data_IF_653317468980
#
_entry.id   IF_653317468980
#
_cell.length_a   1.000
_cell.length_b   1.000
_cell.length_c   1.000
_cell.angle_alpha   90.00
_cell.angle_beta   90.00
_cell.angle_gamma   90.00
#
_symmetry.space_group_name_H-M   'P 1'
#
loop_
_entity.id
_entity.type
_entity.pdbx_description
1 polymer ?
#
# COMPACT_ATOMS: atom_id res chain seq x y z
N UNK A 1 17.39 -9.13 5.31
CA UNK A 1 16.24 -8.59 5.81
C UNK A 1 15.84 -7.50 5.10
N UNK A 2 14.31 -7.49 5.35
CA UNK A 2 13.21 -6.72 4.53
C UNK A 2 13.00 -5.13 4.92
N UNK A 3 13.58 -4.92 3.98
CA UNK A 3 13.22 -2.95 4.86
C UNK A 3 11.85 -2.48 4.00
N UNK A 4 10.80 -3.03 4.60
CA UNK A 4 9.85 -2.05 3.76
C UNK A 4 9.14 -1.16 4.72
N UNK A 5 8.64 -0.57 3.74
CA UNK A 5 8.47 1.06 3.86
C UNK A 5 6.81 0.79 4.11
N UNK A 6 6.04 0.14 4.27
CA UNK A 6 4.57 -0.39 4.83
C UNK A 6 4.13 -1.81 5.19
N UNK A 7 3.02 -1.76 5.72
CA UNK A 7 2.62 -3.05 5.95
C UNK A 7 1.13 -3.42 5.80
N UNK A 8 0.88 -4.35 5.92
CA UNK A 8 -0.56 -4.89 5.42
C UNK A 8 -1.05 -5.13 6.71
N UNK A 9 -2.39 -4.67 6.87
CA UNK A 9 -3.31 -4.47 8.24
C UNK A 9 -4.36 -5.61 8.10
N UNK A 10 -3.89 -6.68 8.49
CA UNK A 10 -5.12 -8.04 8.70
C UNK A 10 -6.07 -7.98 8.78
N UNK A 11 -6.31 -6.61 10.06
CA UNK A 11 -7.50 -6.65 10.93
C UNK A 11 -8.53 -5.18 10.07
N UNK A 12 -7.96 -4.62 8.60
CA UNK A 12 -8.52 -3.64 7.82
C UNK A 12 -8.98 -3.84 6.96
N UNK A 13 -9.44 -4.45 6.39
CA UNK A 13 -9.96 -5.02 4.78
C UNK A 13 -10.79 -5.00 4.49
N UNK A 14 -10.99 -4.63 2.99
CA UNK A 14 -12.16 -4.71 2.23
C UNK A 14 -12.30 -5.75 1.23
N UNK A 15 -13.51 -6.28 0.60
CA UNK A 15 -13.50 -7.36 -0.51
C UNK A 15 -14.20 -6.40 -1.83
N UNK A 16 -13.29 -6.97 -3.36
CA UNK A 16 -13.29 -6.30 -4.46
C UNK A 16 -13.14 -7.46 -5.15
N UNK A 17 -15.08 -8.08 -5.80
CA UNK A 17 -14.92 -9.03 -6.93
C UNK A 17 -14.15 -10.15 -6.42
N UNK A 18 -14.38 -10.49 -4.95
CA UNK A 18 -13.43 -11.87 -4.48
C UNK A 18 -12.46 -11.59 -4.25
N UNK A 19 -12.14 -10.45 -4.15
CA UNK A 19 -10.36 -10.78 -3.07
C UNK A 19 -10.68 -10.07 -2.24
N UNK A 20 -9.41 -10.00 -1.64
CA UNK A 20 -9.22 -9.74 -0.27
C UNK A 20 -7.98 -8.46 -0.56
N UNK A 21 -8.78 -7.48 0.22
CA UNK A 21 -7.26 -5.99 0.56
C UNK A 21 -7.32 -5.38 1.49
N UNK A 22 -5.74 -5.18 1.87
CA UNK A 22 -5.41 -4.84 3.14
C UNK A 22 -5.05 -3.53 3.08
N UNK A 23 -5.26 -2.88 3.90
CA UNK A 23 -5.20 -1.88 4.40
C UNK A 23 -3.68 -1.43 4.32
N UNK A 24 -2.80 -0.71 3.91
CA UNK A 24 -1.21 -0.27 4.13
C UNK A 24 -1.16 0.99 5.55
N UNK A 25 -0.17 0.70 6.19
CA UNK A 25 0.55 1.70 6.97
C UNK A 25 1.79 1.92 6.89
N UNK A 26 2.54 3.19 6.72
CA UNK A 26 3.68 3.65 6.77
C UNK A 26 4.94 2.72 7.80
N UNK A 27 5.74 2.63 7.45
CA UNK A 27 6.27 2.01 8.51
C UNK A 27 7.49 3.00 8.59
N UNK A 28 7.92 3.69 7.96
CA UNK A 28 8.53 5.28 8.18
C UNK A 28 8.29 6.04 7.13
N UNK A 29 8.92 6.86 6.99
CA UNK A 29 8.70 8.23 6.85
C UNK A 29 9.36 8.29 5.37
N UNK A 30 9.01 8.60 3.86
CA UNK A 30 9.29 8.44 2.69
C UNK A 30 8.53 9.04 1.94
N UNK A 31 9.38 10.63 1.16
CA UNK A 31 8.33 11.40 0.47
C UNK A 31 7.65 12.40 1.09
N UNK A 32 6.33 12.20 1.02
CA UNK A 32 5.42 13.44 1.84
C UNK A 32 4.97 12.12 2.92
N UNK A 33 4.81 10.98 3.07
CA UNK A 33 4.10 9.87 4.00
C UNK A 33 5.08 10.17 5.03
N UNK A 34 4.12 9.80 6.26
CA UNK A 34 5.16 9.88 7.57
C UNK A 34 4.94 8.94 8.05
N UNK A 35 5.82 7.96 9.10
CA UNK A 35 5.84 7.00 10.18
C UNK A 35 3.97 6.72 10.46
N UNK A 36 3.37 5.71 10.21
CA UNK A 36 2.22 5.17 10.95
C UNK A 36 1.02 5.89 10.33
N UNK A 37 1.57 6.50 9.12
CA UNK A 37 0.52 7.45 8.06
C UNK A 37 -0.50 5.84 7.44
N UNK A 38 -1.81 6.25 7.43
CA UNK A 38 -2.86 5.27 6.65
C UNK A 38 -3.03 5.41 5.20
N UNK A 39 -2.87 4.10 4.44
CA UNK A 39 -2.70 4.63 2.76
C UNK A 39 -4.14 3.76 2.39
N UNK A 40 -4.19 3.74 1.65
CA UNK A 40 -5.45 2.96 0.77
C UNK A 40 -5.38 0.83 0.95
N UNK A 41 -5.87 0.01 -0.12
CA UNK A 41 -6.04 -0.97 0.43
C UNK A 41 -5.13 -1.74 -0.96
N UNK A 42 -4.12 -2.67 -0.72
CA UNK A 42 -3.66 -3.24 -1.89
C UNK A 42 -4.02 -4.91 -1.48
N UNK A 43 -4.16 -5.78 -2.60
CA UNK A 43 -3.98 -7.31 -2.41
C UNK A 43 -2.53 -8.03 -2.11
N UNK A 44 -1.89 -7.45 -2.62
CA UNK A 44 -0.44 -8.07 -2.12
C UNK A 44 0.84 -6.72 -2.52
N UNK A 45 1.59 -7.51 -1.75
CA UNK A 45 2.91 -6.77 -1.63
C UNK A 45 3.20 -6.68 -3.05
N UNK A 46 2.72 -7.06 -4.11
CA UNK A 46 3.23 -6.98 -5.98
C UNK A 46 2.62 -5.34 -6.17
N UNK A 47 1.63 -5.28 -5.63
CA UNK A 47 0.63 -4.07 -6.19
C UNK A 47 1.32 -2.54 -5.76
N UNK A 48 1.96 -2.43 -4.86
CA UNK A 48 3.16 -1.38 -4.44
C UNK A 48 4.34 -1.48 -4.32
N UNK A 49 5.18 -0.77 -4.74
CA UNK A 49 6.67 -0.86 -5.24
C UNK A 49 6.98 -0.56 -3.11
N UNK A 50 7.98 -0.88 -2.57
CA UNK A 50 8.57 -0.89 -1.76
C UNK A 50 9.90 0.43 -1.65
N UNK A 51 10.42 0.46 -3.22
CA UNK A 51 11.00 1.48 -3.77
C UNK A 51 10.29 2.71 -3.78
N UNK A 52 10.95 3.82 -3.79
CA UNK A 52 10.87 5.42 -4.13
C UNK A 52 9.94 5.44 -3.21
N UNK A 53 9.03 6.75 -3.69
CA UNK A 53 7.81 7.23 -2.86
C UNK A 53 6.57 6.65 -3.17
N UNK A 54 6.19 5.46 -4.15
CA UNK A 54 5.14 5.28 -4.68
C UNK A 54 3.94 5.21 -3.36
N UNK A 55 2.93 5.19 -3.46
CA UNK A 55 2.07 5.26 -2.27
C UNK A 55 0.67 5.14 -3.01
N UNK A 56 -0.13 4.42 -2.08
CA UNK A 56 -1.75 4.20 -2.19
C UNK A 56 -2.45 5.16 -1.14
N UNK A 57 -3.31 6.11 -1.89
CA UNK A 57 -3.96 7.16 -0.95
C UNK A 57 -5.18 6.21 -0.02
N UNK A 58 -5.74 7.02 0.69
CA UNK A 58 -6.73 6.81 1.75
C UNK A 58 -7.67 5.48 1.42
N UNK A 59 -8.62 5.48 -0.18
CA UNK A 59 -9.45 4.68 -0.17
C UNK A 59 -8.97 4.36 -1.55
N UNK A 60 -8.24 4.73 -2.14
CA UNK A 60 -7.56 3.81 -3.50
C UNK A 60 -7.30 2.61 -3.13
N UNK A 61 -7.90 1.83 -4.01
CA UNK A 61 -7.43 0.59 -4.00
C UNK A 61 -6.79 -0.18 -5.56
N UNK A 62 -5.97 -0.93 -5.09
CA UNK A 62 -4.97 -1.81 -6.28
C UNK A 62 -5.20 -3.28 -6.06
N UNK A 63 -5.62 -3.65 -7.05
CA UNK A 63 -5.30 -5.47 -6.98
C UNK A 63 -5.12 -5.88 -8.03
N UNK A 64 -5.16 -7.23 -8.32
CA UNK A 64 -5.09 -8.07 -9.74
C UNK A 64 -3.43 -7.79 -10.04
N UNK A 65 -3.38 -7.12 -11.41
CA UNK A 65 -1.91 -7.51 -11.85
C UNK A 65 -1.81 -5.53 -11.43
N UNK A 66 -2.39 -5.01 -11.62
CA UNK A 66 -2.25 -3.40 -10.85
C UNK A 66 -1.12 -3.09 -10.21
N UNK A 67 0.37 -2.27 -10.84
CA UNK A 67 0.91 -2.00 -9.55
C UNK A 67 1.95 -0.41 -9.74
N UNK A 68 2.10 -0.39 -8.77
CA UNK A 68 2.21 1.26 -8.25
C UNK A 68 3.84 1.33 -8.03
N UNK A 69 4.65 1.59 -9.04
CA UNK A 69 6.02 2.13 -8.44
C UNK A 69 6.23 3.40 -8.79
N UNK A 70 7.73 3.70 -8.44
CA UNK A 70 8.60 4.47 -8.14
C UNK A 70 7.99 5.60 -7.70
N UNK A 71 7.25 6.80 -8.56
CA UNK A 71 7.66 8.23 -7.89
C UNK A 71 5.67 8.04 -7.76
N UNK A 72 4.55 7.34 -8.38
CA UNK A 72 3.71 7.57 -8.88
C UNK A 72 2.96 7.20 -7.36
N UNK A 73 1.46 7.89 -7.74
CA UNK A 73 0.82 7.88 -6.19
C UNK A 73 -1.23 7.47 -6.73
N UNK A 74 -0.93 7.25 -5.94
CA UNK A 74 -2.77 6.93 -6.79
C UNK A 74 -3.98 7.03 -4.96
#
# INVERSE_FOLDING_TARGET
MEHKKYELLEEDTIEINGKTLYRIKAVKSFGKIKEGELGGYIESFHNLSDYGNAWVSDFAAVYENARIFENAGV
#
